data_IF_085378196076
#
_entry.id   IF_085378196076
#
_cell.length_a   1.000
_cell.length_b   1.000
_cell.length_c   1.000
_cell.angle_alpha   90.00
_cell.angle_beta   90.00
_cell.angle_gamma   90.00
#
_symmetry.space_group_name_H-M   'P 1'
#
loop_
_entity.id
_entity.type
_entity.pdbx_description
1 polymer ?
#
# COMPACT_ATOMS: atom_id res chain seq x y z
N UNK A 1 -28.76 -9.74 72.09
CA UNK A 1 -28.66 -8.39 71.53
C UNK A 1 -27.16 -8.15 70.89
N UNK A 2 -27.23 -7.76 69.81
CA UNK A 2 -26.55 -6.14 68.82
C UNK A 2 -27.64 -6.99 67.53
N UNK A 3 -27.02 -5.19 66.94
CA UNK A 3 -27.73 -5.33 65.82
C UNK A 3 -26.56 -5.19 64.27
N UNK A 4 -27.04 -5.64 63.27
CA UNK A 4 -26.37 -6.45 62.12
C UNK A 4 -25.97 -5.01 61.43
N UNK A 5 -25.00 -5.08 61.29
CA UNK A 5 -24.34 -4.09 60.23
C UNK A 5 -24.42 -4.49 58.87
N UNK A 6 -25.23 -4.19 57.78
CA UNK A 6 -25.70 -4.24 56.82
C UNK A 6 -24.39 -3.18 56.19
N UNK A 7 -23.44 -3.97 55.15
CA UNK A 7 -22.87 -3.07 54.37
C UNK A 7 -22.90 -3.35 53.21
N UNK A 8 -23.91 -1.66 52.78
CA UNK A 8 -23.76 -1.44 51.20
C UNK A 8 -22.87 -1.77 50.47
N UNK A 9 -22.45 -3.02 49.54
CA UNK A 9 -21.57 -3.05 48.51
C UNK A 9 -22.17 -2.16 47.64
N UNK A 10 -21.78 -1.09 47.36
CA UNK A 10 -22.06 -0.39 46.26
C UNK A 10 -21.09 -0.69 44.59
N UNK A 11 -21.87 -1.75 44.13
CA UNK A 11 -21.00 -2.48 42.79
C UNK A 11 -20.81 -1.46 42.09
N UNK A 12 -19.89 -0.14 42.07
CA UNK A 12 -19.76 0.73 40.50
C UNK A 12 -19.53 0.22 39.34
N UNK A 13 -20.07 -0.09 38.64
CA UNK A 13 -20.08 -0.71 37.29
C UNK A 13 -19.43 0.04 36.24
N UNK A 14 -18.03 0.66 36.30
CA UNK A 14 -17.35 1.51 35.44
C UNK A 14 -17.50 0.71 33.89
N UNK A 15 -18.49 1.01 33.39
CA UNK A 15 -18.45 0.81 31.76
C UNK A 15 -17.49 1.35 31.17
N UNK A 16 -16.35 0.36 30.84
CA UNK A 16 -15.82 1.55 29.94
C UNK A 16 -16.03 0.83 28.39
N UNK A 17 -16.45 2.62 28.09
CA UNK A 17 -17.08 2.65 26.82
C UNK A 17 -15.92 2.35 25.87
N UNK A 18 -15.33 1.35 25.30
CA UNK A 18 -14.65 1.21 24.72
C UNK A 18 -15.49 2.28 23.18
N UNK A 19 -14.98 3.53 22.99
CA UNK A 19 -15.13 3.64 21.75
C UNK A 19 -13.95 3.56 20.85
N UNK A 20 -13.97 2.65 20.21
CA UNK A 20 -13.84 2.25 18.88
C UNK A 20 -13.82 2.77 18.19
N UNK A 21 -13.07 3.98 17.86
CA UNK A 21 -13.14 5.44 16.76
C UNK A 21 -12.51 4.20 15.21
N UNK A 22 -13.95 3.56 15.23
CA UNK A 22 -13.41 3.48 13.54
C UNK A 22 -12.90 5.11 12.80
N UNK A 23 -11.61 5.15 12.56
CA UNK A 23 -11.23 6.34 11.76
C UNK A 23 -11.14 6.07 10.74
N UNK A 24 -12.51 6.16 10.05
CA UNK A 24 -12.96 6.30 8.28
C UNK A 24 -12.05 6.98 7.92
N UNK A 25 -11.38 6.47 7.26
CA UNK A 25 -10.29 7.36 6.56
C UNK A 25 -10.41 8.43 5.47
N UNK A 26 -10.10 9.60 5.30
CA UNK A 26 -10.37 10.85 4.48
C UNK A 26 -10.30 10.60 3.48
N UNK A 27 -10.62 11.49 2.54
CA UNK A 27 -10.48 11.64 0.90
C UNK A 27 -8.90 11.78 0.88
N UNK A 28 -8.62 12.57 1.52
CA UNK A 28 -6.68 13.05 1.31
C UNK A 28 -6.00 12.08 1.90
N UNK A 29 -6.22 11.18 2.97
CA UNK A 29 -5.28 10.39 3.02
C UNK A 29 -5.30 9.23 1.70
N UNK A 30 -7.00 8.81 1.43
CA UNK A 30 -6.85 8.06 0.46
C UNK A 30 -5.93 8.36 -0.83
N UNK A 31 -5.54 9.58 -1.27
CA UNK A 31 -5.39 10.90 -2.29
C UNK A 31 -3.96 10.19 -1.94
N UNK A 32 -3.57 10.34 -0.81
CA UNK A 32 -2.05 10.32 -0.39
C UNK A 32 -1.44 8.77 -0.96
N UNK A 33 -2.06 7.84 -0.73
CA UNK A 33 -2.14 6.60 -1.42
C UNK A 33 -2.18 5.95 -2.48
N UNK A 34 -2.88 7.04 -3.73
CA UNK A 34 -2.83 7.00 -4.66
C UNK A 34 -1.46 7.72 -4.98
N UNK A 35 -0.94 8.84 -4.46
CA UNK A 35 0.46 9.40 -4.88
C UNK A 35 1.61 8.64 -4.37
N UNK A 36 1.56 8.03 -3.20
CA UNK A 36 2.82 7.02 -3.23
C UNK A 36 2.69 5.84 -3.93
N UNK A 37 1.25 5.41 -4.22
CA UNK A 37 1.79 4.45 -5.49
C UNK A 37 1.78 5.02 -6.90
N UNK A 38 1.63 6.29 -7.13
CA UNK A 38 2.01 6.76 -8.68
C UNK A 38 3.86 6.93 -8.95
N UNK A 39 4.11 7.29 -7.31
CA UNK A 39 5.47 7.96 -7.67
C UNK A 39 6.58 6.68 -7.46
N UNK A 40 5.92 5.51 -6.77
CA UNK A 40 6.50 4.42 -6.84
C UNK A 40 6.63 3.59 -7.77
N UNK A 41 5.31 3.67 -8.47
CA UNK A 41 5.57 3.26 -10.29
C UNK A 41 6.07 3.88 -11.31
N UNK A 42 6.25 4.92 -11.10
CA UNK A 42 7.44 5.98 -11.65
C UNK A 42 8.74 5.67 -11.42
N UNK A 43 9.53 5.35 -10.32
CA UNK A 43 10.41 5.15 -9.85
C UNK A 43 10.88 3.65 -10.63
N UNK A 44 9.92 2.87 -10.89
CA UNK A 44 10.12 1.27 -10.99
C UNK A 44 10.73 1.70 -12.50
N UNK A 45 9.31 2.69 -13.08
CA UNK A 45 9.40 2.66 -15.03
C UNK A 45 10.91 3.29 -15.47
N UNK A 46 11.27 4.03 -14.33
CA UNK A 46 12.76 5.30 -14.30
C UNK A 46 13.89 4.09 -14.47
N UNK A 47 13.56 3.06 -13.30
CA UNK A 47 14.67 2.08 -13.36
C UNK A 47 15.14 1.31 -14.02
N UNK A 48 14.04 0.23 -14.79
CA UNK A 48 13.64 -0.52 -15.97
C UNK A 48 14.25 0.59 -17.14
N UNK A 49 14.07 1.44 -17.15
CA UNK A 49 14.38 2.30 -18.25
C UNK A 49 16.18 2.39 -18.09
N UNK A 50 17.00 2.24 -16.58
CA UNK A 50 18.39 2.98 -16.94
C UNK A 50 18.83 1.06 -16.98
N UNK A 51 18.41 0.29 -16.10
CA UNK A 51 18.62 -0.66 -16.69
C UNK A 51 18.49 -1.35 -18.26
N UNK A 52 17.72 -0.85 -18.85
CA UNK A 52 17.95 -1.27 -20.78
C UNK A 52 18.77 0.24 -21.07
N UNK A 53 19.23 0.52 -20.39
CA UNK A 53 20.64 1.91 -21.16
C UNK A 53 21.53 1.39 -20.57
N UNK A 54 21.75 0.23 -19.62
CA UNK A 54 23.34 -0.41 -19.33
C UNK A 54 23.46 0.81 -18.63
N UNK A 55 22.74 1.57 -17.76
CA UNK A 55 23.41 2.64 -16.37
C UNK A 55 22.98 1.86 -15.12
N UNK A 56 22.55 0.73 -14.58
CA UNK A 56 22.48 0.26 -13.43
C UNK A 56 23.55 -1.06 -13.74
N UNK A 57 24.85 -1.13 -13.03
CA UNK A 57 25.35 -2.67 -12.91
C UNK A 57 24.44 -3.44 -12.22
N UNK A 58 24.54 -4.73 -12.54
CA UNK A 58 23.31 -5.75 -12.31
C UNK A 58 23.07 -6.06 -10.15
N UNK A 59 24.58 -5.85 -10.00
CA UNK A 59 24.36 -6.11 -8.67
C UNK A 59 23.73 -4.81 -7.18
N UNK A 60 23.70 -3.22 -8.53
CA UNK A 60 22.96 -2.37 -8.11
C UNK A 60 21.81 -2.44 -8.07
N UNK A 61 21.59 -3.15 -9.50
CA UNK A 61 19.61 -3.63 -10.25
C UNK A 61 19.26 -4.47 -9.10
N UNK A 62 20.14 -5.43 -8.73
CA UNK A 62 19.37 -6.45 -7.75
C UNK A 62 19.14 -6.17 -6.43
N UNK A 63 19.64 -5.43 -5.92
CA UNK A 63 19.62 -4.78 -4.69
C UNK A 63 18.42 -2.97 -4.45
N UNK A 64 18.65 -2.79 -5.67
CA UNK A 64 17.08 -2.38 -6.15
C UNK A 64 16.12 -2.39 -6.17
N UNK A 65 15.96 -3.37 -6.88
CA UNK A 65 14.79 -4.43 -6.97
C UNK A 65 14.22 -4.63 -5.69
N UNK A 66 14.80 -5.51 -4.93
CA UNK A 66 14.38 -5.65 -3.26
C UNK A 66 13.87 -4.75 -2.45
N UNK A 67 14.68 -3.27 -2.64
CA UNK A 67 14.52 -1.93 -2.52
C UNK A 67 12.87 -2.00 -2.60
N UNK A 68 12.90 -1.64 -4.07
CA UNK A 68 11.48 -0.90 -4.25
C UNK A 68 10.21 -1.91 -4.43
N UNK A 69 10.97 -3.31 -4.37
CA UNK A 69 9.27 -4.27 -3.29
C UNK A 69 9.03 -4.10 -2.42
N UNK A 70 10.07 -3.90 -1.17
CA UNK A 70 9.78 -3.70 0.01
C UNK A 70 8.89 -2.77 0.18
N UNK A 71 8.93 -1.68 -0.36
CA UNK A 71 8.37 0.11 -0.71
C UNK A 71 6.72 -0.21 -0.98
N UNK A 72 6.68 -1.31 -1.66
CA UNK A 72 5.64 -2.03 -2.44
C UNK A 72 4.82 -2.34 -1.51
N UNK A 73 5.06 -3.25 -0.73
CA UNK A 73 4.77 -4.61 0.07
C UNK A 73 4.37 -3.65 1.92
N UNK A 74 5.29 -2.27 1.69
CA UNK A 74 5.03 -1.88 2.62
C UNK A 74 3.19 -0.90 2.46
N UNK A 75 3.32 -0.21 1.62
CA UNK A 75 2.20 0.41 1.09
C UNK A 75 1.09 -0.36 0.88
N UNK A 76 1.13 -1.63 0.36
CA UNK A 76 -0.09 -2.61 0.17
C UNK A 76 -0.21 -3.15 1.58
N UNK A 77 0.45 -2.92 3.04
CA UNK A 77 -0.10 -3.69 4.07
C UNK A 77 -0.75 -2.47 4.72
N UNK A 78 -0.26 -1.48 4.30
CA UNK A 78 -0.76 -0.04 4.71
C UNK A 78 -2.50 -0.20 4.45
N UNK A 79 -2.61 -0.09 3.06
CA UNK A 79 -3.77 -0.16 2.31
C UNK A 79 -4.62 -0.98 2.61
N UNK A 80 -4.11 -2.51 3.43
CA UNK A 80 -5.37 -3.74 3.58
C UNK A 80 -5.96 -3.47 5.17
N UNK A 81 -5.29 -2.34 5.69
CA UNK A 81 -5.46 -1.97 7.04
C UNK A 81 -6.67 -0.50 7.05
N UNK A 82 -6.61 0.16 5.90
CA UNK A 82 -7.09 1.09 6.01
C UNK A 82 -8.95 1.10 5.26
N UNK A 83 -10.04 1.56 5.95
CA UNK A 83 -11.35 1.51 5.98
C UNK A 83 -11.85 2.89 5.46
N UNK A 84 -12.04 2.45 4.41
CA UNK A 84 -12.54 3.94 3.85
C UNK A 84 -14.28 4.34 3.57
N UNK A 85 -14.54 5.24 3.31
CA UNK A 85 -15.64 5.73 3.40
C UNK A 85 -16.51 4.71 2.07
N UNK A 86 -17.56 4.40 1.90
CA UNK A 86 -18.14 2.84 1.27
C UNK A 86 -18.67 4.09 0.01
N UNK A 87 -18.24 5.33 -0.25
CA UNK A 87 -18.09 5.99 -1.70
C UNK A 87 -16.74 5.85 -2.26
N UNK A 88 -15.78 5.39 -1.59
CA UNK A 88 -13.94 5.39 -1.90
C UNK A 88 -13.20 4.01 -2.18
N UNK A 89 -14.72 2.96 -1.58
CA UNK A 89 -14.08 1.76 -1.31
C UNK A 89 -13.83 1.14 -2.71
N UNK A 90 -14.32 1.55 -3.87
CA UNK A 90 -13.91 0.87 -5.46
C UNK A 90 -12.41 1.35 -5.58
N UNK A 91 -12.38 2.81 -5.49
CA UNK A 91 -10.73 3.31 -5.83
C UNK A 91 -9.84 2.07 -4.78
N UNK A 92 -10.25 2.58 -3.65
CA UNK A 92 -9.31 1.70 -2.75
C UNK A 92 -8.52 0.27 -2.81
N UNK A 93 -9.98 -0.35 -3.99
CA UNK A 93 -9.79 -1.48 -3.74
C UNK A 93 -9.03 -1.94 -5.08
N UNK A 94 -9.04 -0.83 -5.95
CA UNK A 94 -7.98 -0.31 -7.34
C UNK A 94 -6.27 -0.22 -7.17
N UNK A 95 -6.77 0.34 -6.22
CA UNK A 95 -5.43 0.88 -5.48
C UNK A 95 -4.30 -0.57 -5.11
N UNK A 96 -5.29 -1.49 -4.37
CA UNK A 96 -4.88 -2.44 -3.80
C UNK A 96 -4.45 -3.62 -4.58
N UNK A 97 -4.98 -3.26 -6.07
CA UNK A 97 -5.01 -4.62 -7.04
C UNK A 97 -3.92 -4.07 -7.78
N UNK A 98 -3.41 -2.48 -8.06
CA UNK A 98 -2.06 -1.94 -8.58
C UNK A 98 -1.12 -2.43 -7.70
N UNK A 99 -1.03 -2.39 -6.41
CA UNK A 99 0.07 -2.21 -5.58
C UNK A 99 0.20 -3.87 -5.67
N UNK A 100 -0.45 -4.82 -5.67
CA UNK A 100 -0.47 -6.00 -5.88
C UNK A 100 0.57 -6.74 -6.41
N UNK A 101 -0.15 -6.16 -8.50
CA UNK A 101 0.52 -6.29 -9.55
C UNK A 101 2.16 -5.94 -9.44
N UNK A 102 2.57 -4.55 -9.32
CA UNK A 102 3.62 -4.18 -9.16
C UNK A 102 4.84 -5.04 -8.23
N UNK A 103 4.34 -5.97 -6.85
CA UNK A 103 4.88 -6.26 -6.25
C UNK A 103 4.95 -7.81 -7.42
N UNK A 104 4.40 -8.20 -7.75
CA UNK A 104 4.40 -8.94 -8.88
C UNK A 104 5.70 -9.02 -10.25
N UNK A 105 5.37 -8.01 -10.52
CA UNK A 105 6.48 -7.14 -11.27
C UNK A 105 7.84 -7.44 -10.77
N UNK A 106 8.26 -6.71 -9.54
CA UNK A 106 9.47 -6.61 -9.19
C UNK A 106 9.55 -8.07 -8.63
N UNK A 107 8.83 -8.75 -7.93
CA UNK A 107 9.45 -10.03 -8.01
C UNK A 107 9.76 -10.92 -9.14
N UNK A 108 9.39 -10.87 -10.43
CA UNK A 108 9.92 -11.21 -11.47
C UNK A 108 11.19 -10.63 -11.97
N UNK A 109 11.18 -9.07 -12.18
CA UNK A 109 12.42 -8.57 -12.49
C UNK A 109 13.49 -9.49 -11.25
N UNK A 110 13.36 -9.59 -10.27
CA UNK A 110 14.59 -10.49 -9.16
C UNK A 110 15.21 -11.09 -9.95
N UNK A 111 14.31 -12.39 -10.46
CA UNK A 111 14.82 -13.46 -11.05
C UNK A 111 15.44 -13.30 -12.18
N UNK A 112 15.39 -12.23 -13.23
CA UNK A 112 14.90 -12.06 -14.81
C UNK A 112 15.89 -10.66 -15.33
N UNK A 113 16.51 -10.19 -14.70
CA UNK A 113 17.40 -9.04 -14.81
C UNK A 113 17.79 -8.54 -15.73
N UNK A 114 18.25 -9.56 -17.07
CA UNK A 114 19.53 -9.95 -17.76
C UNK A 114 18.91 -9.99 -19.38
N UNK A 115 17.57 -10.29 -19.08
CA UNK A 115 17.17 -9.93 -20.80
C UNK A 115 16.21 -9.14 -21.07
N UNK A 116 16.59 -7.64 -22.28
CA UNK A 116 16.04 -6.76 -22.34
C UNK A 116 14.84 -6.75 -23.21
N UNK A 117 13.96 -7.62 -23.27
CA UNK A 117 12.83 -7.58 -24.44
C UNK A 117 11.97 -8.14 -23.00
N UNK A 118 12.32 -8.86 -21.74
CA UNK A 118 11.28 -9.00 -20.43
C UNK A 118 11.50 -7.71 -19.79
N UNK A 119 12.53 -6.74 -19.74
CA UNK A 119 12.68 -5.61 -19.16
C UNK A 119 12.01 -4.36 -20.36
N UNK A 120 11.44 -4.77 -21.52
CA UNK A 120 10.83 -3.68 -21.84
C UNK A 120 9.40 -3.89 -21.75
N UNK A 121 9.13 -5.63 -21.82
CA UNK A 121 7.92 -5.31 -20.98
C UNK A 121 7.52 -5.14 -19.87
N UNK A 122 8.54 -5.17 -18.44
CA UNK A 122 8.33 -4.55 -17.44
C UNK A 122 7.99 -2.98 -17.50
N UNK A 123 8.63 -2.75 -18.02
CA UNK A 123 8.49 -0.78 -18.28
C UNK A 123 7.17 -0.75 -18.83
N UNK A 124 6.59 -1.07 -19.57
CA UNK A 124 5.29 -0.70 -20.00
C UNK A 124 4.36 -1.61 -19.03
N UNK A 125 4.28 -2.26 -18.43
CA UNK A 125 3.75 -2.85 -17.48
C UNK A 125 3.58 -1.98 -15.99
N UNK A 126 5.02 -1.17 -15.51
CA UNK A 126 5.14 -0.29 -15.03
C UNK A 126 4.41 1.00 -15.07
N UNK A 127 4.10 1.53 -16.32
CA UNK A 127 3.80 2.82 -16.91
C UNK A 127 2.34 2.71 -17.01
N UNK A 128 1.81 0.91 -17.26
CA UNK A 128 0.31 1.19 -17.13
C UNK A 128 -0.35 0.96 -15.64
N UNK A 129 0.60 0.50 -14.81
CA UNK A 129 0.23 0.69 -13.57
C UNK A 129 -0.10 2.40 -13.01
N UNK A 130 0.62 2.72 -13.19
CA UNK A 130 1.05 4.32 -12.74
C UNK A 130 0.14 4.95 -13.37
N UNK A 131 -0.46 4.65 -14.77
CA UNK A 131 -1.49 5.35 -15.77
C UNK A 131 -2.73 5.15 -15.28
N UNK A 132 -3.44 4.08 -14.74
CA UNK A 132 -4.41 3.61 -14.02
C UNK A 132 -4.48 4.24 -12.82
N UNK A 133 -3.56 4.13 -11.91
CA UNK A 133 -3.56 5.00 -10.05
C UNK A 133 -3.90 6.43 -10.87
N UNK A 134 -3.17 6.99 -11.46
CA UNK A 134 -3.64 7.99 -11.82
C UNK A 134 -5.13 8.69 -12.60
N UNK A 135 -5.40 7.85 -13.21
CA UNK A 135 -7.50 8.00 -13.62
C UNK A 135 -7.61 7.99 -12.47
N UNK A 136 -7.14 6.82 -11.57
CA UNK A 136 -8.13 6.36 -10.83
C UNK A 136 -8.53 7.34 -9.58
N UNK A 137 -7.38 7.70 -9.22
CA UNK A 137 -7.39 9.01 -8.60
C UNK A 137 -7.94 10.08 -8.67
N UNK A 138 -8.05 10.87 -9.74
CA UNK A 138 -9.11 11.31 -10.85
C UNK A 138 -10.55 11.81 -10.48
N UNK A 139 -10.90 10.25 -10.30
CA UNK A 139 -12.09 10.13 -9.35
C UNK A 139 -12.74 10.01 -8.32
N UNK A 140 -11.64 10.77 -7.35
CA UNK A 140 -11.78 10.61 -6.10
C UNK A 140 -12.46 11.96 -5.77
#
# INVERSE_FOLDING_TARGET
MLPGKHVLILLVALGTVSCSHSHDVSRSEVSSYFHSGISLSAEVELFIGQMLTNRATAAFAKCHVVYLRTQAMHLSKELQKTHPEESMAPQLETCQIQMAALISLLTQLEGQITDGRELSGARQQAASIKSILEQTEATL
#
